data_IF_293631962693
#
_entry.id   IF_293631962693
#
_cell.length_a   1.000
_cell.length_b   1.000
_cell.length_c   1.000
_cell.angle_alpha   90.00
_cell.angle_beta   90.00
_cell.angle_gamma   90.00
#
_symmetry.space_group_name_H-M   'P 1'
#
loop_
_entity.id
_entity.type
_entity.pdbx_description
1 polymer ?
#
# COMPACT_ATOMS: atom_id res chain seq x y z
N UNK A 1 59.68 -1.54 -39.82
CA UNK A 1 59.72 -1.06 -38.60
C UNK A 1 58.30 -1.08 -38.95
N UNK A 2 57.49 -0.77 -39.98
CA UNK A 2 56.03 -0.13 -39.70
C UNK A 2 55.11 -1.28 -39.88
N UNK A 3 55.23 -2.80 -40.01
CA UNK A 3 53.89 -3.70 -39.47
C UNK A 3 53.99 -4.04 -38.45
N UNK A 4 55.44 -3.86 -38.15
CA UNK A 4 54.96 -4.60 -36.41
C UNK A 4 54.17 -3.93 -35.50
N UNK A 5 54.56 -2.45 -35.52
CA UNK A 5 53.31 -1.02 -34.67
C UNK A 5 51.61 -1.63 -35.26
N UNK A 6 51.90 -2.23 -36.03
CA UNK A 6 49.84 -2.41 -37.05
C UNK A 6 49.12 -3.46 -36.52
N UNK A 7 50.20 -4.41 -36.00
CA UNK A 7 49.69 -5.58 -35.34
C UNK A 7 49.16 -5.89 -33.69
N UNK A 8 50.40 -4.91 -33.23
CA UNK A 8 50.05 -4.24 -31.59
C UNK A 8 48.60 -3.53 -31.42
N UNK A 9 48.50 -2.56 -32.40
CA UNK A 9 47.17 -1.67 -32.37
C UNK A 9 45.87 -2.46 -32.31
N UNK A 10 45.93 -3.53 -33.67
CA UNK A 10 45.24 -4.38 -33.38
C UNK A 10 44.40 -5.59 -32.38
N UNK A 11 45.66 -5.73 -32.12
CA UNK A 11 45.20 -6.59 -30.19
C UNK A 11 45.28 -5.50 -29.65
N UNK A 12 45.17 -4.17 -29.09
CA UNK A 12 45.42 -3.33 -28.20
C UNK A 12 43.85 -3.07 -28.54
N UNK A 13 43.62 -2.90 -29.83
CA UNK A 13 41.62 -2.85 -30.07
C UNK A 13 40.65 -3.83 -29.81
N UNK A 14 41.20 -5.19 -29.76
CA UNK A 14 40.35 -6.02 -29.74
C UNK A 14 40.37 -6.39 -28.12
N UNK A 15 41.27 -6.20 -27.24
CA UNK A 15 41.07 -6.44 -26.06
C UNK A 15 40.45 -5.17 -25.33
N UNK A 16 40.49 -3.82 -26.11
CA UNK A 16 39.78 -2.97 -25.82
C UNK A 16 38.18 -2.76 -25.85
N UNK A 17 37.71 -3.61 -26.64
CA UNK A 17 36.43 -3.93 -27.14
C UNK A 17 35.34 -4.26 -25.96
N UNK A 18 35.83 -5.25 -25.45
CA UNK A 18 34.88 -6.05 -24.56
C UNK A 18 35.35 -5.57 -23.25
N UNK A 19 36.17 -4.37 -22.92
CA UNK A 19 35.97 -4.32 -21.73
C UNK A 19 35.20 -2.80 -21.69
N UNK A 20 35.46 -1.91 -22.72
CA UNK A 20 34.22 -1.00 -23.44
C UNK A 20 32.88 -0.93 -23.08
N UNK A 21 32.23 -2.35 -23.74
CA UNK A 21 31.04 -3.23 -23.96
C UNK A 21 30.39 -3.19 -22.31
N UNK A 22 31.79 -3.88 -22.02
CA UNK A 22 31.16 -3.96 -20.44
C UNK A 22 31.16 -2.69 -19.43
N UNK A 23 31.82 -1.95 -19.51
CA UNK A 23 31.52 -0.20 -18.97
C UNK A 23 30.16 0.09 -19.43
N UNK A 24 29.93 -0.01 -20.83
CA UNK A 24 28.53 0.65 -21.32
C UNK A 24 27.56 -0.04 -20.81
N UNK A 25 27.55 -1.40 -20.76
CA UNK A 25 26.15 -2.26 -20.13
C UNK A 25 26.00 -1.93 -18.67
N UNK A 26 27.18 -1.73 -17.79
CA UNK A 26 27.44 -1.20 -16.58
C UNK A 26 26.25 -0.09 -16.23
N UNK A 27 26.62 1.09 -17.15
CA UNK A 27 26.51 2.60 -17.21
C UNK A 27 25.04 2.36 -17.31
N UNK A 28 24.68 1.70 -18.41
CA UNK A 28 23.38 1.41 -19.01
C UNK A 28 22.43 0.94 -17.92
N UNK A 29 23.11 -0.35 -17.09
CA UNK A 29 22.38 -0.69 -16.06
C UNK A 29 21.78 0.03 -14.76
N UNK A 30 23.00 0.80 -14.00
CA UNK A 30 22.96 1.95 -13.16
C UNK A 30 22.04 3.01 -13.88
N UNK A 31 21.68 3.89 -14.48
CA UNK A 31 20.87 4.84 -15.24
C UNK A 31 19.67 3.94 -15.48
N UNK A 32 19.73 2.54 -16.15
CA UNK A 32 17.92 2.09 -15.80
C UNK A 32 17.55 1.76 -14.45
N UNK A 33 18.56 1.18 -13.07
CA UNK A 33 18.08 1.63 -12.16
C UNK A 33 17.56 2.31 -11.30
N UNK A 34 18.72 3.48 -11.54
CA UNK A 34 18.46 5.17 -10.99
C UNK A 34 17.30 5.94 -11.73
N UNK A 35 16.72 5.34 -12.51
CA UNK A 35 15.32 5.98 -13.80
C UNK A 35 14.14 4.81 -13.01
N UNK A 36 14.32 3.95 -12.57
CA UNK A 36 13.17 3.19 -12.44
C UNK A 36 12.19 3.96 -10.71
N UNK A 37 11.08 4.58 -11.49
CA UNK A 37 10.01 5.30 -10.40
C UNK A 37 10.40 4.28 -9.19
N UNK A 38 10.68 5.33 -8.25
CA UNK A 38 11.01 4.79 -6.63
C UNK A 38 9.48 4.46 -6.49
N UNK A 39 8.77 3.17 -6.12
CA UNK A 39 8.02 2.52 -5.99
C UNK A 39 7.10 2.92 -4.81
N UNK A 40 7.85 3.94 -4.10
CA UNK A 40 7.05 4.89 -2.84
C UNK A 40 6.42 5.52 -3.89
N UNK A 41 6.29 6.63 -4.50
CA UNK A 41 5.77 7.57 -4.90
C UNK A 41 4.20 7.03 -5.29
N UNK A 42 4.36 6.37 -5.98
CA UNK A 42 3.36 5.28 -7.13
C UNK A 42 2.46 4.44 -5.78
N UNK A 43 2.79 4.19 -4.90
CA UNK A 43 2.04 3.77 -3.48
C UNK A 43 0.83 4.64 -2.69
N UNK A 44 1.69 6.50 -2.91
CA UNK A 44 0.48 7.16 -2.19
C UNK A 44 -0.85 7.30 -3.09
N UNK A 45 -1.90 7.70 -2.16
CA UNK A 45 -3.28 7.75 -2.21
C UNK A 45 -3.28 9.12 -2.54
N UNK A 46 -3.94 9.19 -4.62
CA UNK A 46 -4.13 10.09 -5.17
C UNK A 46 -4.75 11.12 -4.69
N UNK A 47 -6.23 10.30 -3.54
CA UNK A 47 -7.27 11.53 -2.58
C UNK A 47 -6.76 11.87 -1.53
N UNK A 48 -5.36 11.63 -0.98
CA UNK A 48 -4.93 12.16 0.57
C UNK A 48 -5.24 13.59 0.39
N UNK A 49 -5.49 13.95 1.50
CA UNK A 49 -6.21 15.23 1.78
C UNK A 49 -5.55 15.60 3.32
N UNK A 50 -4.51 16.85 3.69
CA UNK A 50 -3.93 17.31 4.58
C UNK A 50 -5.07 17.33 6.05
N UNK A 51 -4.47 17.19 7.14
CA UNK A 51 -6.09 17.31 8.00
C UNK A 51 -6.49 16.10 8.72
N UNK A 52 -7.57 16.70 9.55
CA UNK A 52 -8.80 15.15 9.30
C UNK A 52 -9.80 16.18 8.51
N UNK A 53 -10.86 15.07 8.94
CA UNK A 53 -12.01 15.47 7.81
C UNK A 53 -13.02 16.33 8.83
N UNK A 54 -14.08 16.93 8.44
CA UNK A 54 -15.05 17.33 9.07
C UNK A 54 -15.61 17.33 9.41
N UNK A 55 -16.31 17.82 10.71
CA UNK A 55 -17.17 16.53 11.94
C UNK A 55 -18.33 15.95 10.91
N UNK A 56 -18.11 14.18 10.89
CA UNK A 56 -19.42 13.39 10.47
C UNK A 56 -20.34 13.36 11.07
N UNK A 57 -21.52 12.79 10.81
CA UNK A 57 -22.21 12.38 11.49
C UNK A 57 -22.48 11.04 11.93
N UNK A 58 -22.72 10.99 13.61
CA UNK A 58 -22.47 10.13 14.67
C UNK A 58 -22.67 8.29 14.32
N UNK A 59 -24.17 8.43 13.50
CA UNK A 59 -23.86 7.07 12.66
C UNK A 59 -22.79 6.34 11.71
N UNK A 60 -22.26 7.18 11.46
CA UNK A 60 -21.02 6.92 10.61
C UNK A 60 -20.06 6.22 11.16
N UNK A 61 -20.11 6.08 13.34
CA UNK A 61 -19.38 5.80 14.02
C UNK A 61 -17.81 5.72 13.91
N UNK A 62 -17.32 7.39 13.35
CA UNK A 62 -16.09 7.64 12.84
C UNK A 62 -15.19 7.87 14.61
N UNK A 63 -14.55 6.87 14.38
CA UNK A 63 -13.65 6.45 15.96
C UNK A 63 -12.35 6.29 16.09
N UNK A 64 -11.38 6.76 16.92
CA UNK A 64 -9.91 6.18 17.12
C UNK A 64 -9.56 4.99 17.51
N UNK A 65 -8.87 4.04 16.99
CA UNK A 65 -8.83 2.70 17.38
C UNK A 65 -7.25 2.62 17.81
N UNK A 66 -6.74 2.09 18.64
CA UNK A 66 -5.53 2.02 19.39
C UNK A 66 -5.05 0.47 19.17
N UNK A 67 -4.68 -0.04 18.27
CA UNK A 67 -4.56 -1.72 18.93
C UNK A 67 -3.07 -1.76 19.59
N UNK A 68 -3.62 -2.78 20.18
CA UNK A 68 -2.30 -3.45 21.49
C UNK A 68 -1.05 -3.84 20.71
N UNK A 69 0.31 -3.33 21.00
CA UNK A 69 1.44 -3.68 20.15
C UNK A 69 1.83 -3.12 19.25
N UNK A 70 0.71 -2.62 18.82
CA UNK A 70 1.29 -1.64 17.36
C UNK A 70 1.18 0.09 17.93
N UNK A 71 2.71 0.60 17.39
CA UNK A 71 2.54 1.90 17.46
C UNK A 71 2.15 2.99 16.43
N UNK A 72 0.95 2.77 16.23
CA UNK A 72 0.05 3.60 15.57
C UNK A 72 -1.68 3.42 15.95
N UNK A 73 -2.23 5.11 15.75
CA UNK A 73 -3.40 4.54 15.87
C UNK A 73 -4.21 5.07 14.51
N UNK A 74 -5.14 4.44 14.17
CA UNK A 74 -6.16 5.49 13.38
C UNK A 74 -7.51 5.72 13.32
N UNK A 75 -8.34 6.73 12.69
CA UNK A 75 -9.81 6.83 12.49
C UNK A 75 -10.35 6.62 11.13
N UNK A 76 -11.63 5.82 11.59
CA UNK A 76 -12.32 5.79 10.28
C UNK A 76 -13.47 5.20 10.96
N UNK A 77 -14.58 5.36 10.18
CA UNK A 77 -15.72 5.15 10.11
C UNK A 77 -15.78 3.61 10.47
N UNK A 78 -16.89 3.10 11.41
CA UNK A 78 -17.03 2.03 11.80
C UNK A 78 -18.47 1.23 11.06
N UNK A 79 -19.19 2.19 10.75
CA UNK A 79 -20.41 1.97 10.05
C UNK A 79 -20.43 2.85 8.50
N UNK A 80 -18.89 2.59 7.68
CA UNK A 80 -18.90 3.19 6.43
C UNK A 80 -20.46 3.13 5.40
N UNK A 81 -20.66 4.00 5.20
CA UNK A 81 -21.27 4.78 4.23
C UNK A 81 -20.94 4.01 2.57
N UNK A 82 -21.99 3.15 1.88
CA UNK A 82 -21.98 2.54 0.66
C UNK A 82 -22.22 3.70 -0.41
N UNK A 83 -21.85 3.63 -1.78
CA UNK A 83 -22.92 4.29 -2.65
C UNK A 83 -22.05 3.72 -4.12
N UNK A 84 -22.55 2.40 -4.65
CA UNK A 84 -22.54 1.72 -5.59
C UNK A 84 -21.87 1.05 -5.19
N UNK A 85 -20.14 1.05 -6.08
CA UNK A 85 -18.74 0.48 -5.57
C UNK A 85 -17.92 0.87 -4.86
N UNK A 86 -18.22 2.36 -4.01
CA UNK A 86 -17.71 3.46 -3.29
C UNK A 86 -18.20 3.22 -1.81
N UNK A 87 -17.01 3.07 -0.90
CA UNK A 87 -16.73 2.51 0.36
C UNK A 87 -16.76 3.91 1.15
N UNK A 88 -17.23 4.68 1.63
CA UNK A 88 -16.59 6.10 2.47
C UNK A 88 -16.19 5.73 3.72
N UNK A 89 -14.79 5.96 4.00
CA UNK A 89 -14.20 5.16 4.97
C UNK A 89 -13.83 6.21 6.26
N UNK A 90 -13.28 6.93 5.51
CA UNK A 90 -12.65 8.57 6.19
C UNK A 90 -11.43 7.86 6.74
N UNK A 91 -10.60 7.20 6.12
CA UNK A 91 -9.43 6.99 6.76
C UNK A 91 -8.58 8.03 7.38
N UNK A 92 -8.19 8.24 8.50
CA UNK A 92 -7.34 9.33 8.85
C UNK A 92 -5.77 8.30 9.39
N UNK A 93 -4.72 9.29 9.61
CA UNK A 93 -3.92 8.75 10.19
C UNK A 93 -3.45 10.14 10.84
N UNK A 94 -3.38 9.56 12.29
CA UNK A 94 -3.05 10.85 12.86
C UNK A 94 -1.40 11.51 13.03
N UNK A 95 -2.10 12.63 12.94
CA UNK A 95 -0.07 13.54 13.11
C UNK A 95 0.93 13.03 14.10
N UNK A 96 0.62 12.10 15.27
CA UNK A 96 1.55 11.35 16.05
C UNK A 96 2.07 10.23 15.43
N UNK A 97 1.75 9.42 14.19
CA UNK A 97 2.11 8.27 13.86
C UNK A 97 3.44 8.94 13.13
N UNK A 98 4.08 7.47 13.28
CA UNK A 98 5.47 7.47 12.44
C UNK A 98 5.65 6.94 11.40
N UNK A 99 4.47 6.33 10.43
CA UNK A 99 4.38 5.17 9.71
C UNK A 99 3.33 5.68 8.77
N UNK A 100 3.24 5.43 7.53
CA UNK A 100 1.90 5.21 6.20
C UNK A 100 1.37 4.47 6.57
N UNK A 101 0.09 4.35 6.51
CA UNK A 101 -1.20 3.62 6.40
C UNK A 101 -2.07 3.49 5.40
N UNK A 102 -2.62 2.19 4.71
CA UNK A 102 -3.37 1.64 4.16
C UNK A 102 -4.49 1.09 4.46
N UNK A 103 -5.73 1.14 4.30
CA UNK A 103 -6.73 0.21 4.46
C UNK A 103 -7.03 -0.92 3.50
N UNK A 104 -7.40 -1.73 3.37
CA UNK A 104 -7.47 -2.90 2.23
C UNK A 104 -8.92 -3.44 2.80
N UNK A 105 -9.80 -3.87 2.18
CA UNK A 105 -11.35 -4.66 2.36
C UNK A 105 -11.43 -5.83 2.27
N UNK A 106 -11.50 -6.65 3.16
CA UNK A 106 -11.29 -8.24 2.32
C UNK A 106 -13.16 -8.26 3.05
N UNK A 107 -14.06 -9.56 2.01
CA UNK A 107 -15.09 -10.38 2.41
C UNK A 107 -14.24 -11.00 3.75
N UNK A 108 -15.47 -11.27 4.77
CA UNK A 108 -15.19 -12.49 5.21
C UNK A 108 -15.58 -14.22 4.95
N UNK A 109 -14.65 -14.83 5.20
CA UNK A 109 -15.14 -16.49 5.48
C UNK A 109 -15.33 -17.15 6.62
N UNK A 110 -16.59 -17.37 6.80
CA UNK A 110 -16.44 -18.74 8.29
C UNK A 110 -16.00 -19.87 7.67
N UNK A 111 -14.73 -19.92 9.13
CA UNK A 111 -13.98 -21.21 9.35
C UNK A 111 -14.92 -21.53 10.50
N UNK A 112 -14.13 -23.06 10.79
CA UNK A 112 -14.72 -23.54 12.47
C UNK A 112 -13.06 -24.16 13.02
N UNK A 113 -12.91 -23.44 14.24
CA UNK A 113 -11.57 -24.01 14.52
C UNK A 113 -11.09 -25.04 15.11
N UNK A 114 -10.03 -26.05 15.75
CA UNK A 114 -9.83 -27.16 16.17
C UNK A 114 -10.55 -27.34 17.50
N UNK A 115 -11.46 -26.56 17.46
CA UNK A 115 -11.81 -26.78 19.12
C UNK A 115 -13.94 -27.01 18.78
N UNK A 116 -14.00 -26.31 17.25
CA UNK A 116 -15.75 -26.92 16.89
C UNK A 116 -16.04 -24.96 16.71
N UNK A 117 -15.19 -24.04 17.34
CA UNK A 117 -15.52 -22.58 17.57
C UNK A 117 -15.29 -22.13 16.09
N UNK A 118 -16.78 -21.69 15.64
CA UNK A 118 -17.20 -20.66 14.50
C UNK A 118 -16.16 -19.39 14.24
N UNK A 119 -15.14 -19.16 13.36
CA UNK A 119 -13.88 -17.85 13.04
C UNK A 119 -14.27 -16.90 11.99
N UNK A 120 -14.05 -16.19 11.94
CA UNK A 120 -14.34 -15.51 10.82
C UNK A 120 -12.63 -14.93 10.69
N UNK A 121 -12.65 -15.21 9.72
CA UNK A 121 -11.33 -14.97 8.78
C UNK A 121 -11.31 -14.02 7.03
N UNK A 122 -10.35 -13.25 7.18
CA UNK A 122 -10.41 -12.09 5.90
C UNK A 122 -10.38 -13.17 4.76
N UNK A 123 -11.26 -13.46 3.72
CA UNK A 123 -11.28 -14.20 2.85
C UNK A 123 -10.55 -13.07 1.15
N UNK A 124 -11.26 -12.89 -0.05
CA UNK A 124 -10.98 -11.73 -0.86
C UNK A 124 -10.70 -10.62 -0.60
N UNK A 125 -9.43 -9.88 -1.48
CA UNK A 125 -9.62 -8.42 -1.46
C UNK A 125 -10.85 -7.74 -2.02
N UNK A 126 -11.14 -6.90 -1.93
CA UNK A 126 -12.21 -6.12 -2.63
C UNK A 126 -11.63 -4.71 -3.06
N UNK A 127 -10.95 -4.46 -2.26
CA UNK A 127 -10.42 -2.84 -2.91
C UNK A 127 -9.32 -2.66 -1.94
N UNK A 128 -8.83 -1.33 -1.96
CA UNK A 128 -7.92 -0.88 -1.30
C UNK A 128 -7.40 0.74 -1.33
N UNK A 129 -7.12 1.74 -0.52
CA UNK A 129 -6.67 2.70 -0.53
C UNK A 129 -4.79 2.69 -1.15
N UNK A 130 -4.38 4.03 -1.49
CA UNK A 130 -2.97 4.31 -1.56
C UNK A 130 -2.81 4.52 0.12
N UNK A 131 -1.51 4.48 -0.30
CA UNK A 131 -0.92 4.87 1.66
C UNK A 131 -0.95 6.17 1.92
N UNK A 132 -1.27 6.66 2.97
CA UNK A 132 -1.55 7.94 3.13
C UNK A 132 -0.58 7.96 4.45
N UNK A 133 -0.09 9.48 4.17
CA UNK A 133 1.16 9.72 5.53
C UNK A 133 0.47 10.55 7.16
N UNK A 134 1.07 10.07 8.06
CA UNK A 134 0.65 11.21 8.66
C UNK A 134 0.27 12.69 8.81
N UNK A 135 -1.17 12.56 9.49
CA UNK A 135 -1.71 13.99 9.64
C UNK A 135 -2.45 13.96 8.24
N UNK A 136 -2.75 13.39 7.82
CA UNK A 136 -3.83 13.00 6.49
C UNK A 136 -4.66 12.18 6.51
N UNK A 137 -5.73 12.18 5.61
CA UNK A 137 -6.86 11.25 5.54
C UNK A 137 -7.21 11.02 4.18
N UNK A 138 -7.97 10.33 3.71
CA UNK A 138 -8.57 9.61 2.26
C UNK A 138 -10.32 9.29 2.68
N UNK A 139 -11.31 10.03 1.81
CA UNK A 139 -12.48 10.06 2.09
C UNK A 139 -13.14 8.49 1.53
N UNK A 140 -12.56 7.58 0.33
CA UNK A 140 -13.40 6.77 0.18
C UNK A 140 -12.20 5.89 -0.59
N UNK A 141 -12.87 4.39 -0.82
CA UNK A 141 -12.28 3.64 -1.74
C UNK A 141 -13.41 2.75 -2.33
N UNK A 142 -12.59 2.75 -3.95
CA UNK A 142 -13.44 2.04 -4.49
C UNK A 142 -13.20 0.48 -4.72
N UNK A 143 -14.44 0.08 -4.88
CA UNK A 143 -14.11 -1.59 -4.53
C UNK A 143 -14.50 -1.94 -6.35
N UNK A 144 -13.54 -3.37 -6.40
CA UNK A 144 -13.63 -3.62 -7.82
C UNK A 144 -15.08 -4.46 -7.99
N UNK A 145 -15.58 -4.65 -6.85
CA UNK A 145 -16.99 -4.98 -7.58
C UNK A 145 -17.81 -4.16 -6.10
N UNK A 146 -19.33 -4.55 -6.66
CA UNK A 146 -20.48 -3.73 -5.66
C UNK A 146 -20.51 -5.56 -4.64
N UNK A 147 -20.73 -5.26 -3.29
CA UNK A 147 -21.52 -5.91 -2.90
C UNK A 147 -22.57 -6.83 -2.37
N UNK A 148 -22.53 -7.80 -2.38
CA UNK A 148 -24.02 -8.63 -3.29
C UNK A 148 -24.74 -8.49 -2.21
N UNK A 149 -25.22 -7.95 -0.62
CA UNK A 149 -25.85 -7.68 0.25
C UNK A 149 -25.93 -6.50 0.99
N UNK A 150 -27.73 -6.18 1.51
CA UNK A 150 -27.57 -5.23 1.93
C UNK A 150 -27.49 -5.40 3.33
N UNK A 151 -26.67 -6.23 3.83
CA UNK A 151 -25.68 -6.58 5.08
C UNK A 151 -24.45 -6.99 4.50
N UNK A 152 -23.60 -6.94 4.75
CA UNK A 152 -22.10 -7.51 4.38
C UNK A 152 -21.25 -7.66 5.25
N UNK A 153 -20.68 -8.84 6.10
CA UNK A 153 -19.70 -8.54 6.70
C UNK A 153 -18.55 -8.46 6.35
N UNK A 154 -17.41 -7.79 6.37
CA UNK A 154 -15.76 -7.36 5.93
C UNK A 154 -15.00 -7.04 6.80
N UNK A 155 -13.69 -7.62 6.42
CA UNK A 155 -12.70 -6.62 7.35
C UNK A 155 -12.01 -5.95 6.53
N UNK A 156 -11.54 -4.57 7.30
CA UNK A 156 -10.91 -3.65 7.05
C UNK A 156 -9.39 -3.61 7.99
N UNK A 157 -8.59 -4.12 7.01
CA UNK A 157 -7.48 -4.23 7.42
C UNK A 157 -6.76 -3.45 7.08
N UNK A 158 -5.75 -2.74 8.43
CA UNK A 158 -5.05 -1.50 8.41
C UNK A 158 -3.78 -2.16 8.14
N UNK A 159 -2.90 -1.89 7.05
CA UNK A 159 -1.35 -2.11 6.69
C UNK A 159 -0.82 -0.97 7.14
N UNK A 160 0.22 -1.47 7.47
CA UNK A 160 1.91 0.03 8.25
C UNK A 160 2.87 -0.24 7.54
N UNK A 161 3.24 0.90 7.14
CA UNK A 161 4.89 0.64 6.31
C UNK A 161 5.42 2.16 7.39
N UNK A 162 6.64 1.74 6.96
CA UNK A 162 7.87 2.90 7.36
C UNK A 162 7.63 3.83 6.30
N UNK A 163 7.67 4.62 6.30
CA UNK A 163 8.13 5.74 5.18
C UNK A 163 9.09 5.97 4.50
N UNK A 164 10.51 5.70 4.83
CA UNK A 164 11.89 5.69 4.41
C UNK A 164 12.20 4.92 3.32
N UNK A 165 11.69 3.82 4.13
CA UNK A 165 12.26 2.01 4.07
C UNK A 165 11.05 1.35 3.31
N UNK A 166 9.82 1.59 3.20
CA UNK A 166 8.68 0.98 2.73
C UNK A 166 8.16 -0.60 3.22
N UNK A 167 9.64 -0.67 4.35
CA UNK A 167 9.06 -2.03 5.29
C UNK A 167 7.65 -2.01 5.83
N UNK A 168 7.57 -3.31 5.97
CA UNK A 168 6.06 -3.86 6.10
C UNK A 168 6.43 -3.27 8.08
N UNK A 169 5.73 -2.36 8.46
CA UNK A 169 5.42 -2.67 10.16
C UNK A 169 4.42 -3.14 10.80
N UNK A 170 3.79 -4.06 9.97
CA UNK A 170 2.56 -5.24 10.63
C UNK A 170 1.07 -4.50 10.29
N UNK A 171 -0.01 -5.11 10.53
CA UNK A 171 -1.40 -4.94 10.31
C UNK A 171 -1.90 -5.38 11.30
N UNK A 172 -3.02 -4.76 11.04
CA UNK A 172 -3.98 -5.05 12.22
C UNK A 172 -6.01 -5.05 11.66
N UNK A 173 -6.97 -5.70 11.72
CA UNK A 173 -8.06 -5.85 11.48
C UNK A 173 -9.05 -5.40 12.42
N UNK A 174 -9.97 -4.71 11.47
CA UNK A 174 -11.34 -3.98 12.03
C UNK A 174 -12.49 -4.59 11.42
N UNK A 175 -13.02 -5.42 12.42
CA UNK A 175 -14.36 -6.21 11.83
C UNK A 175 -15.11 -5.39 11.75
N UNK A 176 -16.42 -5.19 10.64
CA UNK A 176 -17.39 -4.07 10.65
C UNK A 176 -18.97 -4.78 10.00
N UNK A 177 -19.52 -4.46 9.70
CA UNK A 177 -20.97 -4.53 8.25
C UNK A 177 -21.12 -3.29 7.52
N UNK A 178 -20.94 -3.90 6.67
CA UNK A 178 -21.35 -2.49 5.73
C UNK A 178 -23.01 -2.63 5.33
N UNK A 179 -23.59 -1.60 5.45
CA UNK A 179 -25.07 -2.01 5.21
C UNK A 179 -25.44 -0.83 4.12
N UNK A 180 -26.30 -1.02 2.97
CA UNK A 180 -26.82 -0.44 2.25
C UNK A 180 -28.29 0.34 2.29
#
# INVERSE_FOLDING_TARGET
MRRVCRTQLKRILLLSLPVLAVFALLTAGTIYFLSLPTEVAALTDPGEQPGIPEALPEEYGYTLYTPQGIQAAVQLCGNPRIEGNTVYLYLTSPAANICQMRAEIYTVKVGVDGNGKQTFLPDRLLGRTGFIHPGTWVESVTLDEALPGAETPIYIKIALRDAETGHSQGSFLVGTTFYR
#
